data_IF_172958280272
#
_entry.id   IF_172958280272
#
_cell.length_a   1.000
_cell.length_b   1.000
_cell.length_c   1.000
_cell.angle_alpha   90.00
_cell.angle_beta   90.00
_cell.angle_gamma   90.00
#
_symmetry.space_group_name_H-M   'P 1'
#
loop_
_entity.id
_entity.type
_entity.pdbx_description
1 polymer ?
#
# COMPACT_ATOMS: atom_id res chain seq x y z
N UNK A 1 -14.13 -2.05 3.55
CA UNK A 1 -13.94 -0.75 3.19
C UNK A 1 -14.46 -1.27 1.69
N UNK A 2 -14.70 -0.10 1.31
CA UNK A 2 -15.72 0.04 -0.11
C UNK A 2 -14.96 -0.09 -0.93
N UNK A 3 -15.09 -1.02 -2.22
CA UNK A 3 -14.55 -0.83 -3.41
C UNK A 3 -15.43 0.43 -4.21
N UNK A 4 -14.43 1.08 -4.70
CA UNK A 4 -15.00 2.41 -5.75
C UNK A 4 -14.08 1.77 -6.69
N UNK A 5 -13.30 1.58 -7.26
CA UNK A 5 -12.69 1.24 -8.22
C UNK A 5 -11.25 0.75 -8.49
N UNK A 6 -10.72 -0.65 -9.11
CA UNK A 6 -9.49 -1.21 -9.12
C UNK A 6 -8.31 -0.28 -10.08
N UNK A 7 -8.75 0.46 -10.72
CA UNK A 7 -7.67 0.96 -11.59
C UNK A 7 -6.57 1.58 -10.96
N UNK A 8 -5.48 1.06 -11.34
CA UNK A 8 -4.55 1.68 -10.48
C UNK A 8 -3.60 1.36 -9.47
N UNK A 9 -4.17 0.38 -8.80
CA UNK A 9 -4.22 -0.57 -7.69
C UNK A 9 -2.81 -1.48 -7.77
N UNK A 10 -2.93 -2.12 -9.11
CA UNK A 10 -1.37 -2.70 -9.08
C UNK A 10 -0.15 -1.71 -9.44
N UNK A 11 -0.79 0.17 -10.20
CA UNK A 11 0.99 0.91 -10.52
C UNK A 11 1.29 1.34 -8.74
N UNK A 12 -0.26 1.52 -8.23
CA UNK A 12 0.32 1.91 -6.69
C UNK A 12 1.00 0.70 -5.82
N UNK A 13 1.00 -0.53 -5.74
CA UNK A 13 1.55 -1.71 -5.31
C UNK A 13 2.58 -1.29 -5.58
N UNK A 14 3.36 -1.43 -6.99
CA UNK A 14 4.54 -1.24 -7.79
C UNK A 14 5.22 -0.08 -7.21
N UNK A 15 4.67 1.04 -7.62
CA UNK A 15 4.97 2.48 -6.64
C UNK A 15 5.78 2.37 -5.62
N UNK A 16 5.09 1.78 -3.93
CA UNK A 16 5.05 1.21 -3.12
C UNK A 16 6.21 0.23 -2.53
N UNK A 17 6.33 -0.34 -3.64
CA UNK A 17 7.61 -1.36 -3.57
C UNK A 17 8.98 -0.87 -4.21
N UNK A 18 8.97 -0.07 -4.94
CA UNK A 18 10.04 0.84 -5.68
C UNK A 18 10.02 2.06 -4.59
N UNK A 19 8.98 2.35 -3.98
CA UNK A 19 9.78 3.87 -2.78
C UNK A 19 10.55 3.03 -1.63
N UNK A 20 9.94 2.33 -0.99
CA UNK A 20 10.43 1.41 -0.17
C UNK A 20 11.63 0.69 -0.60
N UNK A 21 12.32 0.44 -1.34
CA UNK A 21 13.67 -0.20 -1.79
C UNK A 21 14.36 1.15 -2.03
N UNK A 22 14.08 1.72 -2.40
CA UNK A 22 14.68 3.18 -2.84
C UNK A 22 15.16 3.54 -1.10
N UNK A 23 14.69 3.79 -0.44
CA UNK A 23 14.03 4.00 1.15
C UNK A 23 15.22 3.36 2.16
N UNK A 24 15.68 1.67 1.36
CA UNK A 24 16.02 0.96 2.17
C UNK A 24 15.22 0.13 3.25
N UNK A 25 14.06 -0.03 3.12
CA UNK A 25 13.36 -0.30 4.51
C UNK A 25 13.25 -1.63 4.05
N UNK A 26 12.97 -2.48 5.50
CA UNK A 26 12.86 -3.43 5.54
C UNK A 26 11.92 -4.13 4.46
N UNK A 27 11.87 -5.60 4.34
CA UNK A 27 10.98 -5.69 3.80
C UNK A 27 9.60 -6.07 4.06
N UNK A 28 9.85 -6.32 5.23
CA UNK A 28 7.99 -6.19 6.35
C UNK A 28 7.94 -5.20 5.62
N UNK A 29 8.28 -3.61 5.90
CA UNK A 29 7.95 -2.28 6.08
C UNK A 29 7.58 -2.32 4.72
N UNK A 30 8.47 -2.82 3.52
CA UNK A 30 8.26 -2.55 2.25
C UNK A 30 6.70 -3.28 1.65
N UNK A 31 6.63 -4.27 2.22
CA UNK A 31 5.54 -5.17 1.57
C UNK A 31 4.05 -4.77 2.57
N UNK A 32 4.14 -4.00 3.57
CA UNK A 32 2.93 -3.38 4.06
C UNK A 32 2.51 -2.30 3.54
N UNK A 33 3.42 -1.08 3.35
CA UNK A 33 3.68 -0.14 2.48
C UNK A 33 2.89 -0.21 1.21
N UNK A 34 3.26 -1.28 0.10
CA UNK A 34 2.59 -1.30 -1.21
C UNK A 34 1.70 -1.77 -0.60
N UNK A 35 1.18 -2.94 -0.47
CA UNK A 35 0.02 -3.29 0.11
C UNK A 35 -1.00 -2.59 0.50
N UNK A 36 -0.35 -1.50 1.57
CA UNK A 36 -1.59 -0.26 2.09
C UNK A 36 -2.01 0.35 1.07
N UNK A 37 -0.49 1.15 0.27
CA UNK A 37 -1.12 2.01 -0.96
C UNK A 37 -2.14 1.32 -1.68
N UNK A 38 -1.84 0.39 -2.28
CA UNK A 38 -2.83 -0.28 -3.50
C UNK A 38 -4.27 -0.54 -2.92
N UNK A 39 -4.03 -1.05 -1.85
CA UNK A 39 -5.44 -1.30 -0.79
C UNK A 39 -6.34 0.25 -1.15
N UNK A 40 -5.57 1.49 -0.61
CA UNK A 40 -6.05 2.73 -0.36
C UNK A 40 -6.88 3.33 -2.39
N UNK A 41 -5.94 2.67 -2.67
CA UNK A 41 -6.40 3.07 -4.61
C UNK A 41 -7.17 2.55 -4.59
N UNK A 42 -7.73 1.36 -4.29
CA UNK A 42 -9.26 0.70 -4.46
C UNK A 42 -10.57 1.36 -3.84
N UNK A 43 -10.14 2.09 -2.54
CA UNK A 43 -11.15 2.70 -1.97
C UNK A 43 -11.64 4.58 -2.49
N UNK A 44 -10.65 4.92 -3.86
CA UNK A 44 -10.78 6.02 -3.86
C UNK A 44 -10.63 6.33 -5.18
N UNK A 45 -11.50 6.78 -6.20
CA UNK A 45 -11.55 7.23 -7.92
C UNK A 45 -10.20 8.43 -8.37
N UNK A 46 -9.53 8.53 -7.19
CA UNK A 46 -8.49 9.49 -7.88
C UNK A 46 -7.29 8.98 -7.42
N UNK A 47 -6.35 8.78 -8.18
CA UNK A 47 -4.87 8.61 -7.82
C UNK A 47 -3.84 9.20 -6.76
N UNK A 48 -3.24 8.67 -6.07
CA UNK A 48 -2.57 8.85 -4.94
C UNK A 48 -3.00 9.21 -3.76
N UNK A 49 -2.10 9.22 -2.48
CA UNK A 49 -2.34 9.61 -1.35
C UNK A 49 -2.24 10.63 -0.39
N UNK A 50 -2.92 11.23 -0.10
CA UNK A 50 -2.71 12.29 0.66
C UNK A 50 -2.71 12.69 2.12
N UNK A 51 -3.32 11.34 2.67
CA UNK A 51 -3.84 11.56 4.37
C UNK A 51 -2.29 10.22 4.43
N UNK A 52 -1.36 10.35 5.14
CA UNK A 52 -0.47 9.57 5.90
C UNK A 52 -0.84 8.73 6.90
N UNK A 53 -1.96 9.56 7.55
CA UNK A 53 -2.44 8.68 8.84
C UNK A 53 -3.23 7.76 8.45
N UNK A 54 -4.21 7.87 7.44
CA UNK A 54 -4.75 6.75 6.99
C UNK A 54 -4.04 5.36 6.28
N UNK A 55 -3.25 6.08 5.74
CA UNK A 55 -1.56 5.31 5.00
C UNK A 55 -1.10 4.52 6.12
N UNK A 56 -1.11 5.38 7.16
CA UNK A 56 -0.54 4.22 8.55
C UNK A 56 -1.16 3.31 9.13
N UNK A 57 -2.91 3.72 9.40
CA UNK A 57 -3.28 2.93 9.95
C UNK A 57 -4.00 1.40 9.17
N UNK A 58 -3.72 1.70 7.34
CA UNK A 58 -3.83 0.75 6.64
C UNK A 58 -2.83 -0.12 6.73
N UNK A 59 -1.58 0.27 6.94
CA UNK A 59 0.04 -0.61 6.99
C UNK A 59 -0.52 -1.57 8.54
N UNK A 60 -0.97 -0.99 9.46
CA UNK A 60 -1.34 -1.65 10.69
C UNK A 60 -2.51 -2.29 10.57
N UNK A 61 -3.04 -2.38 9.84
CA UNK A 61 -4.00 -3.88 9.03
C UNK A 61 -3.55 -5.06 8.12
N UNK A 62 -2.03 -4.45 8.01
CA UNK A 62 -1.90 -5.87 7.00
C UNK A 62 -0.77 -6.67 8.00
N UNK A 63 -1.63 -7.98 7.61
CA UNK A 63 -1.06 -9.01 8.03
C UNK A 63 -0.19 -9.87 7.03
N UNK A 64 1.05 -10.06 7.76
CA UNK A 64 1.99 -10.94 6.50
C UNK A 64 2.37 -12.03 7.52
N UNK A 65 2.73 -13.08 6.53
CA UNK A 65 2.68 -14.56 6.98
C UNK A 65 3.75 -14.42 6.19
N UNK A 66 4.89 -15.31 6.86
CA UNK A 66 5.91 -15.71 6.28
C UNK A 66 5.60 -17.23 5.62
N UNK A 67 6.33 -17.38 4.58
CA UNK A 67 5.78 -18.35 3.80
C UNK A 67 7.10 -19.59 3.88
N UNK A 68 6.69 -20.55 4.78
CA UNK A 68 7.91 -22.01 5.40
C UNK A 68 7.10 -23.42 4.43
#
# INVERSE_FOLDING_TARGET
MEVVSTVGAGDSMVGGLIYGLLMRESSEHTLRLATAVAALAVSQSNVGITDRTQLAAMMARVDLQPFN
#
